data_IF_280987396889
#
_entry.id   IF_280987396889
#
_cell.length_a   1.000
_cell.length_b   1.000
_cell.length_c   1.000
_cell.angle_alpha   90.00
_cell.angle_beta   90.00
_cell.angle_gamma   90.00
#
_symmetry.space_group_name_H-M   'P 1'
#
loop_
_entity.id
_entity.type
_entity.pdbx_description
1 polymer ?
#
# COMPACT_ATOMS: atom_id res chain seq x y z
N UNK A 1 -4.77 39.83 -11.96
CA UNK A 1 -4.21 38.95 -12.12
C UNK A 1 -4.29 38.38 -13.53
N UNK A 2 -3.50 38.76 -14.63
CA UNK A 2 -3.54 37.86 -15.83
C UNK A 2 -3.83 36.19 -15.54
N UNK A 3 -4.36 35.26 -15.95
CA UNK A 3 -4.29 34.05 -15.79
C UNK A 3 -4.97 33.27 -17.28
N UNK A 4 -4.08 32.12 -17.43
CA UNK A 4 -4.64 31.21 -18.19
C UNK A 4 -5.51 29.91 -18.27
N UNK A 5 -6.37 29.59 -18.76
CA UNK A 5 -7.03 28.50 -18.48
C UNK A 5 -7.12 27.81 -19.79
N UNK A 6 -6.00 28.03 -20.54
CA UNK A 6 -5.87 26.82 -21.89
C UNK A 6 -5.01 25.74 -21.57
N UNK A 7 -6.26 24.39 -21.23
CA UNK A 7 -5.91 23.12 -20.67
C UNK A 7 -4.84 22.37 -21.72
N UNK A 8 -5.63 22.39 -22.61
CA UNK A 8 -5.24 21.22 -23.87
C UNK A 8 -3.57 22.28 -23.86
N UNK A 9 -2.63 22.93 -23.93
CA UNK A 9 -1.81 23.93 -24.44
C UNK A 9 -0.80 23.90 -23.39
N UNK A 10 0.23 23.62 -23.69
CA UNK A 10 1.51 22.84 -22.54
C UNK A 10 1.10 22.38 -21.06
N UNK A 11 1.99 22.96 -20.31
CA UNK A 11 1.63 22.57 -18.73
C UNK A 11 1.47 23.82 -18.09
N UNK A 12 0.65 23.70 -17.12
CA UNK A 12 0.19 24.61 -16.01
C UNK A 12 2.17 25.61 -15.50
N UNK A 13 3.16 24.85 -15.57
CA UNK A 13 4.44 25.28 -15.23
C UNK A 13 4.65 26.15 -16.45
N UNK A 14 4.78 25.26 -17.79
CA UNK A 14 5.25 26.49 -19.24
C UNK A 14 4.25 27.66 -18.86
N UNK A 15 2.96 27.63 -18.81
CA UNK A 15 1.78 28.67 -19.07
C UNK A 15 2.14 30.05 -17.58
N UNK A 16 2.82 29.19 -16.36
CA UNK A 16 3.24 30.57 -15.76
C UNK A 16 4.23 30.60 -16.07
N UNK A 17 5.55 29.78 -16.36
CA UNK A 17 6.04 30.70 -16.75
C UNK A 17 6.73 31.56 -17.90
N UNK A 18 5.68 31.37 -18.49
CA UNK A 18 4.97 32.56 -19.76
C UNK A 18 4.70 33.54 -19.30
N UNK A 19 3.68 33.65 -18.45
CA UNK A 19 3.06 34.85 -17.87
C UNK A 19 4.03 35.40 -16.57
N UNK A 20 5.11 35.00 -16.70
CA UNK A 20 6.39 35.28 -15.40
C UNK A 20 7.22 36.33 -16.32
N UNK A 21 7.90 35.52 -17.51
CA UNK A 21 8.69 35.97 -18.67
C UNK A 21 8.19 36.99 -19.69
N UNK A 22 7.07 37.68 -19.77
CA UNK A 22 6.34 38.13 -20.51
C UNK A 22 5.85 39.39 -19.60
N UNK A 23 5.91 39.36 -18.29
CA UNK A 23 5.53 40.47 -17.65
C UNK A 23 3.92 40.62 -17.22
N UNK A 24 3.09 39.94 -17.54
CA UNK A 24 2.11 39.40 -17.47
C UNK A 24 1.59 39.07 -16.06
N UNK A 25 2.26 38.42 -15.39
CA UNK A 25 2.11 37.87 -14.37
C UNK A 25 3.47 38.80 -13.17
N UNK A 26 3.45 39.27 -12.24
CA UNK A 26 4.44 39.85 -11.25
C UNK A 26 4.86 38.96 -10.89
N UNK A 27 6.30 39.16 -10.35
CA UNK A 27 6.94 38.25 -9.36
C UNK A 27 6.27 37.91 -8.13
N UNK A 28 6.07 39.19 -7.49
CA UNK A 28 4.73 39.11 -6.10
C UNK A 28 3.75 37.68 -6.31
N UNK A 29 3.03 37.85 -7.73
CA UNK A 29 2.14 36.96 -7.81
C UNK A 29 1.79 35.81 -8.28
N UNK A 30 3.37 35.45 -8.25
CA UNK A 30 4.22 34.09 -8.39
C UNK A 30 3.28 32.78 -7.48
N UNK A 31 2.62 31.61 -8.33
CA UNK A 31 2.12 31.15 -6.84
C UNK A 31 3.13 30.28 -6.03
N UNK A 32 2.42 29.95 -4.96
CA UNK A 32 3.44 29.25 -4.12
C UNK A 32 3.78 27.61 -4.66
N UNK A 33 3.32 27.30 -5.22
CA UNK A 33 3.96 25.85 -5.96
C UNK A 33 5.00 25.61 -7.01
N UNK A 34 5.18 26.96 -7.51
CA UNK A 34 6.15 27.45 -8.50
C UNK A 34 7.64 26.72 -8.28
N UNK A 35 7.92 27.53 -7.12
CA UNK A 35 9.34 27.26 -6.56
C UNK A 35 9.59 25.54 -6.23
N UNK A 36 8.46 25.22 -5.57
CA UNK A 36 8.67 23.70 -5.34
C UNK A 36 8.40 22.48 -7.11
N UNK A 37 7.80 23.01 -7.81
CA UNK A 37 7.79 22.35 -9.21
C UNK A 37 9.39 22.35 -9.84
N UNK A 38 9.93 23.73 -9.78
CA UNK A 38 10.53 24.16 -10.56
C UNK A 38 12.33 23.12 -9.81
N UNK A 39 12.32 23.11 -8.34
CA UNK A 39 13.13 22.23 -7.73
C UNK A 39 13.31 20.97 -7.70
N UNK A 40 11.89 20.80 -7.50
CA UNK A 40 11.40 19.11 -7.92
C UNK A 40 10.84 18.98 -9.12
N UNK A 41 11.01 18.88 -10.77
CA UNK A 41 9.80 18.64 -11.36
C UNK A 41 10.02 16.62 -11.64
N UNK A 42 8.18 16.59 -12.01
CA UNK A 42 7.96 15.67 -11.83
C UNK A 42 8.46 14.75 -13.44
N UNK A 43 8.97 13.29 -13.16
CA UNK A 43 9.24 12.82 -14.13
C UNK A 43 9.09 12.90 -15.69
N UNK A 44 7.55 13.19 -15.25
CA UNK A 44 6.52 12.97 -17.02
C UNK A 44 5.74 14.33 -16.98
N UNK A 45 6.00 15.21 -17.78
CA UNK A 45 4.85 16.60 -17.59
C UNK A 45 3.83 16.38 -17.82
N UNK A 46 3.12 17.09 -17.31
CA UNK A 46 1.38 16.88 -17.09
C UNK A 46 0.68 17.24 -18.34
N UNK A 47 1.14 17.12 -19.32
CA UNK A 47 0.21 17.37 -20.90
C UNK A 47 -0.79 16.97 -21.06
N UNK A 48 -1.43 17.41 -21.90
CA UNK A 48 -3.07 16.94 -21.75
C UNK A 48 -3.11 15.72 -23.09
N UNK A 49 -1.95 16.30 -23.98
CA UNK A 49 -1.66 15.17 -25.38
C UNK A 49 -0.86 13.78 -24.93
N UNK A 50 -0.84 13.84 -23.52
CA UNK A 50 -0.09 12.35 -22.93
C UNK A 50 -0.88 10.98 -23.61
N UNK A 51 -0.31 10.23 -24.55
CA UNK A 51 -0.69 8.90 -25.22
C UNK A 51 -0.87 8.15 -23.50
N UNK A 52 -1.84 7.34 -23.29
CA UNK A 52 -1.97 6.54 -22.52
C UNK A 52 -1.28 5.25 -22.74
N UNK A 53 -0.41 4.98 -21.54
CA UNK A 53 0.88 3.79 -22.39
C UNK A 53 0.22 2.50 -22.23
N UNK A 54 0.48 2.20 -23.28
CA UNK A 54 0.29 0.75 -23.71
C UNK A 54 0.76 -0.64 -23.53
N UNK A 55 0.77 -1.11 -22.16
CA UNK A 55 2.20 -1.41 -21.76
C UNK A 55 1.36 -3.27 -21.43
N UNK A 56 1.45 -4.01 -22.11
CA UNK A 56 1.45 -5.83 -21.46
C UNK A 56 1.44 -5.84 -20.25
N UNK A 57 0.04 -5.76 -19.80
CA UNK A 57 0.24 -6.58 -18.04
C UNK A 57 0.88 -7.53 -18.28
N UNK A 58 1.52 -8.58 -17.48
CA UNK A 58 2.05 -9.75 -17.09
C UNK A 58 1.52 -10.00 -15.75
N UNK A 59 0.65 -11.47 -16.03
CA UNK A 59 0.04 -11.90 -14.54
C UNK A 59 1.38 -12.39 -13.46
N UNK A 60 0.91 -11.94 -12.58
CA UNK A 60 2.46 -12.46 -11.25
C UNK A 60 1.72 -13.38 -10.68
N UNK A 61 2.73 -14.64 -10.96
CA UNK A 61 2.66 -16.06 -10.21
C UNK A 61 3.79 -16.02 -9.74
N UNK A 62 3.69 -16.93 -8.69
CA UNK A 62 4.66 -17.69 -8.05
C UNK A 62 5.56 -18.45 -8.01
N UNK A 63 6.72 -19.43 -7.22
CA UNK A 63 6.93 -20.86 -6.95
C UNK A 63 5.99 -21.42 -6.48
N UNK A 64 5.46 -21.28 -5.09
CA UNK A 64 4.52 -21.44 -4.28
C UNK A 64 2.87 -21.38 -4.59
N UNK A 65 2.61 -20.44 -5.78
CA UNK A 65 1.56 -20.88 -6.23
C UNK A 65 0.69 -22.04 -6.73
N UNK A 66 1.56 -22.91 -7.46
CA UNK A 66 1.77 -24.24 -7.31
C UNK A 66 1.50 -25.22 -6.55
N UNK A 67 1.72 -25.09 -5.15
CA UNK A 67 1.45 -25.76 -4.58
C UNK A 67 0.00 -24.99 -3.24
N UNK A 68 0.19 -23.98 -3.41
CA UNK A 68 -1.05 -23.38 -2.69
C UNK A 68 -2.32 -24.00 -3.57
N UNK A 69 -2.04 -23.25 -5.12
CA UNK A 69 -3.21 -24.33 -5.46
C UNK A 69 -4.16 -25.82 -5.60
N UNK A 70 -2.56 -26.64 -5.59
CA UNK A 70 -3.22 -28.03 -4.70
C UNK A 70 -3.49 -28.19 -3.67
N UNK A 71 -3.05 -27.37 -2.59
CA UNK A 71 -3.66 -27.64 -0.97
C UNK A 71 -5.14 -26.99 -1.45
N UNK A 72 -5.44 -25.59 -2.25
CA UNK A 72 -7.23 -25.52 -1.72
C UNK A 72 -7.96 -26.77 -3.00
N UNK A 73 -7.11 -27.21 -3.75
CA UNK A 73 -8.05 -28.13 -4.62
C UNK A 73 -8.20 -29.30 -3.68
N UNK A 74 -7.90 -29.77 -2.91
CA UNK A 74 -7.57 -30.87 -1.79
C UNK A 74 -8.23 -30.46 -0.80
N UNK A 75 -8.15 -29.38 -0.14
CA UNK A 75 -8.70 -29.30 1.48
C UNK A 75 -10.39 -28.52 0.66
N UNK A 76 -11.19 -29.14 1.53
CA UNK A 76 -12.55 -29.05 1.25
C UNK A 76 -12.72 -27.97 2.33
N UNK A 77 -12.26 -27.69 3.49
CA UNK A 77 -12.78 -26.63 4.46
C UNK A 77 -11.89 -25.18 4.27
N UNK A 78 -11.66 -24.09 3.91
CA UNK A 78 -11.29 -23.05 4.19
C UNK A 78 -11.64 -22.60 5.34
N UNK A 79 -9.87 -22.18 6.00
CA UNK A 79 -10.43 -21.25 6.80
C UNK A 79 -10.50 -19.82 7.15
N UNK A 80 -11.33 -19.20 8.13
CA UNK A 80 -11.37 -17.89 8.44
C UNK A 80 -10.14 -16.75 8.04
N UNK A 81 -9.89 -15.90 7.02
CA UNK A 81 -8.61 -15.07 7.24
C UNK A 81 -9.08 -14.00 7.68
N UNK A 82 -8.16 -13.20 8.44
CA UNK A 82 -8.18 -12.23 8.74
C UNK A 82 -7.51 -11.13 7.67
N UNK A 83 -8.08 -10.20 7.33
CA UNK A 83 -6.94 -9.42 6.01
C UNK A 83 -6.36 -8.19 6.71
N UNK A 84 -7.09 -8.12 7.93
CA UNK A 84 -6.77 -6.58 9.01
C UNK A 84 -5.29 -7.16 9.82
N UNK A 85 -5.35 -8.30 10.21
CA UNK A 85 -4.11 -8.99 10.63
C UNK A 85 -3.30 -9.17 10.10
N UNK A 86 -1.52 -9.21 10.34
CA UNK A 86 -0.44 -8.95 9.35
C UNK A 86 -0.01 -10.13 10.09
N UNK A 87 0.15 -10.48 11.42
CA UNK A 87 0.90 -11.00 12.05
C UNK A 87 0.64 -12.48 11.90
N UNK A 88 -0.53 -12.69 11.93
CA UNK A 88 -1.15 -14.15 11.94
C UNK A 88 -1.20 -14.89 10.62
N UNK A 89 -0.20 -16.19 9.94
CA UNK A 89 -0.38 -16.56 9.37
C UNK A 89 -1.65 -17.53 8.75
N UNK A 90 -2.12 -17.06 7.45
CA UNK A 90 -3.02 -18.63 7.16
C UNK A 90 -2.60 -20.04 7.06
N UNK A 91 -3.15 -21.00 6.93
CA UNK A 91 -3.47 -22.30 7.36
C UNK A 91 -2.43 -22.89 6.04
N UNK A 92 -3.19 -21.91 4.41
CA UNK A 92 -2.28 -22.04 3.57
C UNK A 92 -1.00 -21.65 3.51
N UNK A 93 -0.53 -20.58 4.22
CA UNK A 93 0.72 -19.90 4.35
C UNK A 93 1.57 -20.77 5.34
N UNK A 94 1.26 -21.52 6.48
CA UNK A 94 1.79 -22.20 6.79
C UNK A 94 2.25 -23.78 6.36
N UNK A 95 1.19 -24.16 5.85
CA UNK A 95 1.58 -25.24 4.76
C UNK A 95 2.50 -25.39 3.96
N UNK A 96 2.46 -24.50 3.12
CA UNK A 96 3.62 -23.80 2.31
C UNK A 96 5.05 -23.45 2.91
N UNK A 97 5.19 -22.98 4.50
CA UNK A 97 6.55 -23.32 5.27
C UNK A 97 6.41 -24.55 5.25
N UNK A 98 5.65 -25.43 5.96
CA UNK A 98 5.78 -26.79 6.30
C UNK A 98 7.18 -27.54 4.87
N UNK A 99 6.32 -27.25 3.73
CA UNK A 99 6.68 -28.01 2.37
C UNK A 99 7.75 -27.28 2.28
N UNK A 100 8.65 -26.48 2.15
CA UNK A 100 9.32 -25.82 1.73
C UNK A 100 10.61 -26.63 2.63
N UNK A 101 10.26 -26.57 4.16
CA UNK A 101 11.20 -26.96 5.01
C UNK A 101 11.30 -28.10 4.69
N UNK A 102 10.06 -29.11 4.57
CA UNK A 102 10.73 -30.52 4.17
C UNK A 102 11.09 -30.64 2.69
N UNK A 103 11.15 -29.64 1.42
CA UNK A 103 11.72 -29.93 -0.05
C UNK A 103 13.22 -30.04 -0.15
N UNK A 104 13.37 -28.34 1.23
CA UNK A 104 14.95 -28.18 1.46
C UNK A 104 15.92 -29.02 2.28
N UNK A 105 15.14 -30.57 3.00
CA UNK A 105 15.66 -31.28 3.77
C UNK A 105 16.27 -32.44 2.13
N UNK A 106 15.70 -32.83 1.03
CA UNK A 106 15.91 -34.01 -0.11
C UNK A 106 15.56 -35.06 0.44
N UNK A 107 15.15 -35.44 1.17
CA UNK A 107 14.99 -36.65 1.90
C UNK A 107 13.48 -37.73 1.24
N UNK A 108 12.66 -36.94 0.72
CA UNK A 108 11.44 -37.22 0.09
C UNK A 108 11.15 -36.78 -1.51
N UNK A 109 10.32 -37.76 -1.47
CA UNK A 109 9.19 -37.48 -2.85
C UNK A 109 8.85 -36.44 -2.89
N UNK A 110 8.13 -35.34 -4.31
CA UNK A 110 7.17 -34.47 -4.01
C UNK A 110 5.83 -34.66 -3.35
N UNK A 111 5.14 -36.09 -3.87
CA UNK A 111 4.18 -36.37 -2.73
C UNK A 111 4.19 -36.48 -2.04
N UNK A 112 4.89 -37.53 -1.36
CA UNK A 112 5.58 -37.70 0.07
C UNK A 112 5.69 -36.79 1.16
N UNK A 113 6.23 -35.47 0.58
CA UNK A 113 6.14 -34.07 1.33
C UNK A 113 4.85 -34.01 1.15
N UNK A 114 4.48 -33.56 0.10
CA UNK A 114 2.90 -33.25 0.30
C UNK A 114 1.97 -33.32 1.48
N UNK A 115 2.00 -34.68 1.70
CA UNK A 115 1.12 -35.85 2.07
C UNK A 115 1.31 -35.62 3.72
N UNK A 116 2.71 -35.52 3.90
CA UNK A 116 3.21 -35.50 5.68
C UNK A 116 3.26 -33.59 5.47
N UNK A 117 3.29 -32.81 5.18
CA UNK A 117 3.23 -31.86 5.25
C UNK A 117 1.96 -31.39 5.70
N UNK A 118 0.66 -32.13 4.94
CA UNK A 118 -0.61 -32.19 5.64
C UNK A 118 -0.89 -32.74 7.04
N UNK A 119 -0.48 -33.90 7.36
CA UNK A 119 -0.48 -34.19 8.30
C UNK A 119 0.27 -33.50 9.71
N UNK A 120 1.07 -32.91 9.74
CA UNK A 120 1.84 -31.85 10.16
C UNK A 120 0.62 -30.57 10.59
N UNK A 121 0.34 -30.46 9.57
CA UNK A 121 -0.41 -29.25 9.70
C UNK A 121 -1.91 -29.39 10.30
N UNK A 122 -2.49 -30.67 10.13
CA UNK A 122 -3.34 -30.76 10.82
C UNK A 122 -3.43 -31.03 12.11
N UNK A 123 -2.12 -31.70 12.44
CA UNK A 123 -1.31 -31.94 14.43
C UNK A 123 -1.14 -30.52 14.72
N UNK A 124 -0.69 -29.34 14.22
CA UNK A 124 -0.49 -27.76 14.21
C UNK A 124 -2.02 -27.32 14.39
N UNK A 125 -2.69 -27.84 13.98
CA UNK A 125 -4.45 -27.31 13.92
C UNK A 125 -5.06 -27.74 14.96
N UNK A 126 -4.84 -28.65 15.22
CA UNK A 126 -5.34 -29.54 16.34
C UNK A 126 -5.03 -29.12 17.92
N UNK A 127 -3.67 -28.60 17.82
CA UNK A 127 -2.86 -28.31 18.94
C UNK A 127 -3.48 -26.34 19.50
N UNK A 128 -3.78 -26.07 18.51
CA UNK A 128 -4.14 -24.72 18.82
C UNK A 128 -5.60 -24.82 19.26
N UNK A 129 -6.17 -25.77 18.78
CA UNK A 129 -7.48 -25.98 19.24
C UNK A 129 -7.65 -26.01 20.76
N UNK A 130 -6.34 -27.14 21.06
CA UNK A 130 -6.22 -27.30 22.48
C UNK A 130 -5.53 -26.73 23.53
N UNK A 131 -4.85 -25.78 22.70
CA UNK A 131 -3.91 -24.51 23.79
C UNK A 131 -5.10 -23.46 24.13
N UNK A 132 -6.22 -23.02 23.55
CA UNK A 132 -7.01 -22.54 24.00
C UNK A 132 -6.66 -20.46 24.32
N UNK A 133 -5.70 -20.70 23.11
CA UNK A 133 -5.39 -19.13 23.57
C UNK A 133 -6.06 -18.04 22.37
N UNK A 134 -7.59 -17.23 22.75
CA UNK A 134 -8.12 -16.53 22.41
C UNK A 134 -6.98 -15.54 21.98
N UNK A 135 -7.03 -15.50 20.11
CA UNK A 135 -6.13 -14.39 19.81
C UNK A 135 -6.67 -13.12 20.51
N UNK A 136 -5.81 -12.35 20.87
CA UNK A 136 -6.00 -11.40 21.70
C UNK A 136 -5.79 -10.16 20.08
N UNK A 137 -6.65 -10.25 19.64
CA UNK A 137 -7.10 -8.85 18.69
C UNK A 137 -6.57 -7.46 19.58
N UNK A 138 -4.68 -7.65 19.44
CA UNK A 138 -4.28 -6.65 19.94
C UNK A 138 -4.04 -5.58 18.59
N UNK A 139 -5.57 -4.50 18.69
CA UNK A 139 -6.01 -3.14 17.84
C UNK A 139 -4.24 -2.39 18.24
N UNK A 140 -3.80 -2.85 17.71
CA UNK A 140 -2.36 -1.51 17.65
C UNK A 140 -3.13 -0.64 16.80
N UNK A 141 -4.02 -0.03 17.89
CA UNK A 141 -3.97 1.74 16.61
C UNK A 141 -2.70 2.25 15.88
N UNK A 142 -2.36 1.76 15.03
CA UNK A 142 -1.75 2.65 13.99
C UNK A 142 -2.12 4.01 14.62
N UNK A 143 -1.32 4.99 14.59
CA UNK A 143 -1.87 6.06 15.05
C UNK A 143 -2.72 6.71 13.83
N UNK A 144 -3.43 6.78 13.36
CA UNK A 144 -4.12 6.72 11.99
C UNK A 144 -4.00 8.14 11.77
N UNK A 145 -4.03 8.88 10.68
CA UNK A 145 -4.42 10.07 10.40
C UNK A 145 -4.95 11.02 11.07
N UNK A 146 -6.27 10.59 11.71
CA UNK A 146 -7.49 11.27 12.21
C UNK A 146 -7.00 11.08 13.72
N UNK A 147 -5.52 10.35 14.59
CA UNK A 147 -5.28 10.56 15.69
C UNK A 147 -4.21 11.70 16.21
N UNK A 148 -3.54 12.10 14.41
CA UNK A 148 -2.63 12.82 14.64
C UNK A 148 -3.25 14.58 14.32
N UNK A 149 -4.69 14.61 13.81
CA UNK A 149 -5.55 15.48 13.78
C UNK A 149 -6.30 15.94 15.09
N UNK A 150 -6.43 14.52 15.99
CA UNK A 150 -7.03 15.16 17.56
C UNK A 150 -5.97 15.69 18.16
N UNK A 151 -4.86 15.21 18.12
CA UNK A 151 -3.24 15.35 19.00
C UNK A 151 -3.26 17.11 18.33
N UNK A 152 -2.79 17.26 17.25
CA UNK A 152 -2.85 18.72 16.85
C UNK A 152 -3.94 19.87 17.41
N UNK A 153 -5.11 19.06 17.70
CA UNK A 153 -6.55 19.99 17.90
C UNK A 153 -6.49 20.87 19.83
N UNK A 154 -5.09 19.81 20.08
CA UNK A 154 -4.49 19.81 21.55
C UNK A 154 -3.81 20.72 21.61
N UNK A 155 -2.67 20.80 20.61
CA UNK A 155 -1.78 21.73 21.19
C UNK A 155 -1.71 23.41 20.30
N UNK A 156 -3.31 23.43 20.27
CA UNK A 156 -3.81 24.94 19.97
C UNK A 156 -4.75 25.33 20.55
N UNK A 157 -4.51 25.98 21.61
CA UNK A 157 -5.25 27.28 22.46
C UNK A 157 -4.84 28.26 22.13
N UNK A 158 -5.05 28.96 20.67
CA UNK A 158 -4.78 30.42 20.30
C UNK A 158 -6.43 30.55 20.41
N UNK A 159 -6.29 31.75 21.27
CA UNK A 159 -7.64 32.45 21.73
C UNK A 159 -7.73 33.40 20.58
N UNK A 160 -9.00 33.37 19.84
CA UNK A 160 -9.29 33.96 18.58
C UNK A 160 -9.29 35.34 18.60
N UNK A 161 -9.53 36.13 20.19
CA UNK A 161 -9.50 37.58 20.34
C UNK A 161 -8.82 37.91 20.44
N UNK A 162 -7.37 37.05 20.26
CA UNK A 162 -6.17 37.93 20.31
C UNK A 162 -5.41 38.37 18.55
N UNK A 163 -5.93 38.13 17.96
CA UNK A 163 -5.70 38.08 16.53
C UNK A 163 -6.51 39.33 16.26
N UNK A 164 -7.45 39.70 16.32
CA UNK A 164 -7.97 41.14 16.12
C UNK A 164 -7.72 42.87 17.41
N UNK A 165 -6.78 42.50 17.99
CA UNK A 165 -5.69 43.65 18.89
C UNK A 165 -5.20 44.11 17.80
N UNK A 166 -5.88 45.41 17.50
CA UNK A 166 -4.75 46.32 16.68
C UNK A 166 -2.86 46.79 16.56
#
# INVERSE_FOLDING_TARGET
MAQSRLEKIGTIFTRVTGLLRSGAMKPEDKPIWYDVYAAFPPKLEPRYDRPAPSIPLRQIFYEEDIVRAKFHKQTKHIDTVSLADTSRKSNAQQFIGIYNNLKGQGALDDEKIFETAQEMLKEEIQKRASSGQPGEEEYRESPGLVSSFSEAKNTATVNIKDIFKE
#
